data_IF_240672960281
#
_entry.id   IF_240672960281
#
_cell.length_a   1.000
_cell.length_b   1.000
_cell.length_c   1.000
_cell.angle_alpha   90.00
_cell.angle_beta   90.00
_cell.angle_gamma   90.00
#
_symmetry.space_group_name_H-M   'P 1'
#
loop_
_entity.id
_entity.type
_entity.pdbx_description
1 polymer ?
#
# COMPACT_ATOMS: atom_id res chain seq x y z
N UNK A 1 11.50 -8.18 12.55
CA UNK A 1 11.44 -8.79 11.11
C UNK A 1 9.76 -9.09 11.32
N UNK A 2 8.85 -8.77 10.29
CA UNK A 2 7.99 -9.52 10.57
C UNK A 2 7.67 -10.94 10.16
N UNK A 3 7.40 -11.57 10.94
CA UNK A 3 7.25 -13.08 10.57
C UNK A 3 5.73 -13.61 10.00
N UNK A 4 5.94 -14.57 8.54
CA UNK A 4 5.74 -14.96 7.56
C UNK A 4 5.59 -16.35 8.29
N UNK A 5 4.72 -17.10 9.05
CA UNK A 5 4.59 -17.88 9.80
C UNK A 5 4.04 -19.60 8.82
N UNK A 6 3.79 -19.48 7.99
CA UNK A 6 3.38 -20.07 6.96
C UNK A 6 4.02 -20.44 5.74
N UNK A 7 4.64 -19.55 4.73
CA UNK A 7 5.99 -19.18 3.91
C UNK A 7 5.22 -18.95 2.63
N UNK A 8 4.25 -18.08 3.31
CA UNK A 8 3.02 -17.96 1.30
C UNK A 8 3.71 -16.50 1.01
N UNK A 9 4.76 -15.70 1.53
CA UNK A 9 4.96 -14.93 1.28
C UNK A 9 4.40 -13.58 1.65
N UNK A 10 2.95 -13.60 2.38
CA UNK A 10 2.57 -12.82 3.46
C UNK A 10 2.80 -12.66 4.53
N UNK A 11 3.28 -11.34 5.37
CA UNK A 11 3.32 -11.40 6.59
C UNK A 11 2.38 -11.87 7.79
N UNK A 12 2.55 -12.16 9.01
CA UNK A 12 1.13 -12.50 9.75
C UNK A 12 0.83 -11.25 10.01
N UNK A 13 1.59 -9.89 10.11
CA UNK A 13 0.55 -8.38 9.89
C UNK A 13 -0.17 -8.30 8.98
N UNK A 14 0.03 -8.55 7.78
CA UNK A 14 -0.01 -8.34 6.80
C UNK A 14 -1.66 -9.35 6.51
N UNK A 15 -1.45 -10.80 7.07
CA UNK A 15 -2.62 -11.60 7.29
C UNK A 15 -3.47 -11.15 8.04
N UNK A 16 -3.03 -10.96 9.60
CA UNK A 16 -4.15 -10.37 10.18
C UNK A 16 -5.44 -9.09 9.67
N UNK A 17 -3.85 -8.58 8.90
CA UNK A 17 -4.89 -7.06 8.04
C UNK A 17 -6.06 -7.47 6.72
N UNK A 18 -5.57 -8.64 6.51
CA UNK A 18 -6.81 -9.55 5.63
C UNK A 18 -7.56 -10.11 5.80
N UNK A 19 -7.56 -10.86 7.14
CA UNK A 19 -8.39 -11.73 8.04
C UNK A 19 -8.35 -13.22 7.33
N UNK A 20 -7.12 -13.19 6.52
CA UNK A 20 -6.74 -14.57 6.53
C UNK A 20 -5.85 -15.34 7.34
N UNK A 21 -5.77 -16.63 7.42
CA UNK A 21 -4.99 -17.13 8.60
C UNK A 21 -3.90 -17.41 8.79
N UNK A 22 -2.88 -16.69 9.64
CA UNK A 22 -1.57 -16.30 9.50
C UNK A 22 -0.46 -18.28 9.59
N UNK A 23 -1.25 -19.50 10.02
CA UNK A 23 -0.77 -20.47 10.10
C UNK A 23 -1.27 -21.29 8.99
N UNK A 24 -1.55 -20.83 7.74
CA UNK A 24 -2.54 -21.61 6.59
C UNK A 24 -2.08 -20.89 5.70
N UNK A 25 -1.04 -21.06 4.50
CA UNK A 25 -1.15 -20.37 3.19
C UNK A 25 -2.43 -20.39 2.40
N UNK A 26 -3.05 -20.92 2.55
CA UNK A 26 -4.04 -20.94 1.48
C UNK A 26 -5.72 -20.83 2.72
N UNK A 27 -5.80 -19.65 3.03
CA UNK A 27 -7.08 -19.14 3.84
C UNK A 27 -8.41 -20.55 3.84
N UNK A 28 -8.93 -20.23 1.99
CA UNK A 28 -9.78 -20.60 1.61
C UNK A 28 -10.29 -22.21 1.00
N UNK A 29 -8.95 -22.51 0.68
CA UNK A 29 -8.45 -24.07 0.70
C UNK A 29 -8.63 -24.62 -0.83
N UNK A 30 -8.74 -23.18 -1.65
CA UNK A 30 -8.95 -23.59 -3.02
C UNK A 30 -7.87 -23.81 -4.17
N UNK A 31 -6.50 -24.00 -3.66
CA UNK A 31 -5.67 -24.31 -3.79
C UNK A 31 -4.61 -23.29 -4.26
N UNK A 32 -4.69 -21.95 -4.16
CA UNK A 32 -4.13 -20.67 -4.22
C UNK A 32 -3.48 -20.13 -3.22
N UNK A 33 -2.08 -19.42 -3.02
CA UNK A 33 -2.31 -19.04 -1.83
C UNK A 33 -1.89 -17.88 -1.51
N UNK A 34 -2.61 -17.34 -0.14
CA UNK A 34 -3.65 -16.04 0.06
C UNK A 34 -2.21 -15.15 -0.28
N UNK A 35 -1.38 -15.05 -0.59
CA UNK A 35 -0.58 -13.77 -1.51
C UNK A 35 -0.60 -13.81 -2.76
N UNK A 36 -0.32 -14.99 -3.38
CA UNK A 36 -0.92 -14.56 -4.78
C UNK A 36 -1.98 -14.69 -5.23
N UNK A 37 -3.17 -15.06 -4.34
CA UNK A 37 -4.43 -13.96 -4.77
C UNK A 37 -4.59 -12.77 -4.68
N UNK A 38 -3.87 -12.14 -3.55
CA UNK A 38 -3.82 -11.07 -2.91
C UNK A 38 -3.27 -10.07 -3.97
N UNK A 39 -1.80 -10.64 -4.93
CA UNK A 39 -1.14 -10.15 -5.52
C UNK A 39 -1.53 -10.27 -6.78
N UNK A 40 -2.46 -10.85 -7.55
CA UNK A 40 -3.62 -10.93 -8.62
C UNK A 40 -4.59 -10.33 -8.33
N UNK A 41 -5.06 -9.65 -7.28
CA UNK A 41 -6.65 -8.88 -7.36
C UNK A 41 -7.67 -9.85 -6.67
N UNK A 42 -7.45 -10.93 -6.27
CA UNK A 42 -8.57 -11.96 -5.87
C UNK A 42 -9.28 -11.44 -4.56
N UNK A 43 -9.64 -12.35 -3.57
CA UNK A 43 -10.01 -11.88 -2.34
C UNK A 43 -9.66 -13.60 -1.57
N UNK A 44 -8.67 -12.96 -0.76
CA UNK A 44 -8.08 -14.61 0.14
C UNK A 44 -8.84 -15.59 1.46
N UNK A 45 -9.95 -14.94 0.93
CA UNK A 45 -11.29 -15.60 1.82
C UNK A 45 -12.62 -16.38 1.26
N UNK A 46 -12.37 -16.10 -0.02
CA UNK A 46 -13.44 -17.06 -1.40
C UNK A 46 -12.78 -17.39 -2.41
N UNK A 47 -12.64 -18.98 -2.17
CA UNK A 47 -12.67 -20.16 -3.25
C UNK A 47 -12.24 -19.85 -4.39
N UNK A 48 -11.45 -19.89 -5.27
CA UNK A 48 -11.44 -19.32 -6.32
C UNK A 48 -10.69 -20.12 -7.81
N UNK A 49 -10.56 -19.70 -8.48
CA UNK A 49 -9.52 -20.86 -9.82
C UNK A 49 -8.85 -19.99 -10.79
N UNK A 50 -7.88 -20.99 -10.60
CA UNK A 50 -6.43 -20.63 -11.72
C UNK A 50 -7.17 -19.80 -13.27
N UNK A 51 -8.34 -19.59 -13.38
CA UNK A 51 -9.25 -19.48 -14.39
C UNK A 51 -9.89 -17.79 -14.37
N UNK A 52 -9.73 -17.59 -13.09
CA UNK A 52 -10.62 -16.25 -12.67
C UNK A 52 -9.66 -14.64 -12.19
N UNK A 53 -8.80 -14.84 -12.70
CA UNK A 53 -7.38 -13.89 -12.86
C UNK A 53 -6.76 -13.94 -14.03
N UNK A 54 -6.14 -12.90 -14.71
CA UNK A 54 -5.60 -13.22 -15.89
C UNK A 54 -3.68 -13.07 -15.43
N UNK A 55 -3.35 -13.71 -16.43
CA UNK A 55 -1.72 -14.17 -16.17
C UNK A 55 -1.19 -12.49 -16.54
N UNK A 56 -0.83 -11.88 -15.55
CA UNK A 56 -0.38 -10.23 -16.07
C UNK A 56 0.76 -9.89 -14.61
N UNK A 57 1.48 -9.07 -15.06
CA UNK A 57 2.80 -8.50 -14.94
C UNK A 57 2.02 -7.65 -13.55
N UNK A 58 2.47 -7.91 -11.96
CA UNK A 58 1.97 -7.28 -10.91
C UNK A 58 3.17 -6.80 -10.62
N UNK A 59 3.64 -5.32 -9.87
CA UNK A 59 3.95 -5.13 -8.75
C UNK A 59 3.35 -4.74 -7.80
N UNK A 60 3.60 -5.06 -6.36
CA UNK A 60 3.42 -4.90 -5.04
C UNK A 60 4.18 -4.07 -3.86
N UNK A 61 3.87 -2.85 -3.75
CA UNK A 61 4.47 -2.40 -2.49
C UNK A 61 3.57 -2.47 -1.01
N UNK A 62 3.79 -3.04 0.11
CA UNK A 62 3.57 -2.68 1.45
C UNK A 62 4.80 -2.22 1.90
N UNK A 63 4.12 -1.38 3.68
CA UNK A 63 4.88 -0.86 3.92
C UNK A 63 5.01 -1.12 5.82
N UNK A 64 5.19 -1.65 6.83
CA UNK A 64 5.08 -1.61 8.04
C UNK A 64 6.10 -1.55 8.98
N UNK A 65 5.84 -0.99 10.24
CA UNK A 65 6.82 -0.79 11.45
C UNK A 65 6.88 -2.48 11.98
N UNK A 66 8.08 -2.40 12.37
CA UNK A 66 8.61 -3.65 13.05
C UNK A 66 9.69 -3.40 13.97
N UNK A 67 9.17 -2.73 15.45
CA UNK A 67 9.82 -2.12 16.38
C UNK A 67 10.64 -0.79 15.78
N UNK A 68 12.04 -0.20 15.99
CA UNK A 68 12.58 0.80 15.62
C UNK A 68 12.30 0.76 14.21
N UNK A 69 12.17 -0.32 13.20
CA UNK A 69 12.63 -0.52 11.66
C UNK A 69 11.19 0.01 11.68
N UNK A 70 10.88 0.28 10.20
CA UNK A 70 10.13 0.29 9.17
C UNK A 70 10.60 -0.47 7.64
N UNK A 71 9.74 -1.69 7.89
CA UNK A 71 10.05 -2.58 6.78
C UNK A 71 9.26 -2.64 5.92
N UNK A 72 9.38 -2.51 4.17
CA UNK A 72 9.27 -2.47 2.84
C UNK A 72 9.09 -3.57 2.37
N UNK A 73 8.15 -4.23 1.78
CA UNK A 73 7.58 -5.73 1.59
C UNK A 73 7.30 -5.06 -0.25
N UNK A 74 8.40 -5.83 -0.51
CA UNK A 74 7.70 -5.47 -2.07
C UNK A 74 7.58 -7.27 -3.19
N UNK A 75 6.70 -7.52 -3.90
CA UNK A 75 6.56 -8.22 -4.81
C UNK A 75 6.36 -7.52 -6.11
N UNK A 76 6.93 -8.75 -7.00
CA UNK A 76 7.13 -8.71 -8.45
C UNK A 76 6.24 -10.20 -9.08
N UNK A 77 5.28 -9.92 -9.58
CA UNK A 77 5.04 -11.09 -10.41
C UNK A 77 4.93 -11.17 -12.28
N UNK A 78 6.22 -12.19 -12.30
CA UNK A 78 6.65 -11.96 -13.98
C UNK A 78 7.33 -13.30 -14.37
N UNK A 79 7.04 -13.39 -15.58
CA UNK A 79 7.42 -14.43 -16.45
C UNK A 79 9.11 -14.61 -16.83
N UNK A 80 9.48 -13.08 -17.03
CA UNK A 80 10.99 -12.73 -17.71
C UNK A 80 11.41 -12.09 -16.27
N UNK A 81 11.41 -11.06 -16.72
CA UNK A 81 12.46 -10.22 -15.51
C UNK A 81 11.89 -8.64 -14.96
N UNK A 82 12.16 -8.31 -14.13
CA UNK A 82 12.48 -7.12 -13.05
C UNK A 82 13.65 -6.60 -13.37
N UNK A 83 13.14 -5.11 -13.31
CA UNK A 83 13.88 -4.30 -13.74
C UNK A 83 14.22 -3.09 -13.86
N UNK A 84 14.86 -1.96 -13.40
CA UNK A 84 14.88 -0.07 -13.37
C UNK A 84 14.17 0.08 -12.09
N UNK A 85 14.01 -0.80 -11.03
CA UNK A 85 13.05 -0.36 -9.77
C UNK A 85 13.57 1.14 -9.44
N UNK A 86 12.64 1.83 -9.26
CA UNK A 86 13.02 3.06 -8.64
C UNK A 86 12.05 3.37 -7.41
N UNK A 87 12.82 3.92 -6.53
CA UNK A 87 12.04 4.28 -5.26
C UNK A 87 12.19 5.76 -5.20
N UNK A 88 11.07 7.07 -4.79
CA UNK A 88 10.48 7.93 -4.98
C UNK A 88 9.52 8.16 -3.73
N UNK A 89 9.95 9.16 -2.90
CA UNK A 89 9.31 9.66 -1.73
C UNK A 89 8.78 10.96 -1.72
N UNK A 90 7.74 11.74 -1.01
CA UNK A 90 6.86 13.03 -0.97
C UNK A 90 7.03 12.91 0.18
N UNK A 91 7.67 14.15 0.94
CA UNK A 91 7.48 14.87 2.08
C UNK A 91 7.19 15.99 2.07
N UNK A 92 5.95 17.05 3.34
CA UNK A 92 6.25 18.40 3.32
C UNK A 92 7.38 18.76 3.17
N UNK A 93 8.49 18.53 3.71
CA UNK A 93 9.82 18.80 3.34
C UNK A 93 10.54 18.85 2.05
N UNK A 94 10.00 18.42 1.01
CA UNK A 94 10.63 17.76 -0.49
C UNK A 94 10.33 16.51 -0.59
N UNK A 95 10.69 16.34 -2.09
CA UNK A 95 10.88 15.10 -2.91
C UNK A 95 11.85 14.56 -2.66
N UNK A 96 12.11 13.24 -3.17
CA UNK A 96 13.10 12.56 -3.44
C UNK A 96 13.43 10.94 -4.00
N UNK A 97 14.17 10.82 -4.87
CA UNK A 97 13.97 9.19 -5.44
C UNK A 97 15.79 8.68 -5.11
N UNK A 98 15.51 7.56 -5.30
CA UNK A 98 17.02 6.28 -5.42
C UNK A 98 16.46 5.20 -5.87
N UNK A 99 17.21 5.06 -6.80
CA UNK A 99 17.65 3.48 -7.49
C UNK A 99 17.94 2.40 -6.73
N UNK A 100 17.89 1.50 -7.24
CA UNK A 100 17.92 -0.12 -6.51
C UNK A 100 19.03 -0.39 -6.10
N UNK A 101 20.04 0.42 -7.04
CA UNK A 101 21.81 0.02 -6.39
C UNK A 101 22.11 0.53 -5.36
N UNK A 102 21.32 1.91 -4.94
CA UNK A 102 21.68 2.45 -3.56
C UNK A 102 20.91 1.94 -2.37
N UNK A 103 19.90 1.64 -2.53
CA UNK A 103 19.12 1.10 -1.56
C UNK A 103 19.86 -0.31 -1.24
N UNK A 104 20.64 -1.18 -2.00
CA UNK A 104 20.73 -2.82 -2.06
C UNK A 104 21.53 -3.32 -0.86
N UNK A 105 21.82 -2.19 0.33
CA UNK A 105 22.44 -2.67 1.44
C UNK A 105 21.40 -2.55 2.46
N UNK A 106 20.29 -1.99 2.29
CA UNK A 106 18.64 -2.29 3.37
C UNK A 106 18.17 -3.46 3.08
N UNK A 107 18.18 -4.04 2.24
CA UNK A 107 17.78 -5.38 1.67
C UNK A 107 18.21 -6.35 2.58
N UNK A 108 17.16 -6.86 3.93
CA UNK A 108 17.83 -7.91 4.75
C UNK A 108 17.33 -9.89 4.18
N UNK A 109 16.16 -9.29 3.08
CA UNK A 109 15.46 -10.69 2.39
C UNK A 109 14.93 -10.67 0.75
N UNK A 110 15.58 -11.39 0.51
CA UNK A 110 14.49 -11.27 -1.30
C UNK A 110 14.49 -13.34 -1.26
N UNK A 111 13.47 -13.41 -2.36
CA UNK A 111 13.18 -14.70 -2.43
C UNK A 111 12.69 -14.93 -3.87
N UNK A 112 12.68 -15.92 -4.47
CA UNK A 112 11.85 -16.24 -5.72
C UNK A 112 10.90 -17.81 -5.51
N UNK A 113 9.76 -17.69 -6.09
CA UNK A 113 8.85 -18.85 -6.13
C UNK A 113 8.00 -18.89 -7.32
N UNK A 114 7.91 -20.51 -7.44
CA UNK A 114 6.84 -20.62 -8.64
C UNK A 114 5.54 -19.89 -8.36
N UNK A 115 5.28 -19.19 -9.49
CA UNK A 115 3.88 -18.51 -9.39
C UNK A 115 2.92 -19.76 -9.83
N UNK A 116 1.14 -19.40 -9.67
CA UNK A 116 0.17 -20.26 -10.02
C UNK A 116 -0.05 -20.55 -11.36
N UNK A 117 0.60 -19.55 -12.19
CA UNK A 117 0.65 -19.66 -13.72
C UNK A 117 1.61 -20.53 -13.96
N UNK A 118 1.96 -20.85 -15.14
CA UNK A 118 3.07 -21.62 -15.43
C UNK A 118 3.89 -20.98 -16.21
N UNK A 119 5.12 -20.77 -15.88
CA UNK A 119 6.66 -20.15 -16.15
C UNK A 119 6.20 -18.53 -15.54
N UNK A 120 5.47 -18.36 -14.71
CA UNK A 120 5.85 -17.41 -13.79
C UNK A 120 6.23 -17.43 -12.56
N UNK A 121 6.66 -15.96 -11.86
CA UNK A 121 7.68 -16.38 -10.60
C UNK A 121 6.97 -14.91 -9.95
N UNK A 122 6.40 -15.45 -8.59
CA UNK A 122 6.78 -14.67 -7.99
C UNK A 122 7.85 -14.16 -7.27
N UNK A 123 8.14 -12.92 -6.76
CA UNK A 123 9.71 -12.21 -6.51
C UNK A 123 9.55 -11.57 -5.48
N UNK A 124 10.33 -11.69 -4.13
CA UNK A 124 9.73 -11.14 -3.24
C UNK A 124 10.91 -10.39 -2.77
N UNK A 125 11.17 -9.30 -1.87
CA UNK A 125 12.34 -8.39 -1.51
C UNK A 125 11.88 -7.83 -0.34
N UNK A 126 12.40 -7.77 0.82
CA UNK A 126 12.03 -6.81 2.45
C UNK A 126 13.18 -6.04 2.36
N UNK A 127 13.32 -4.44 2.69
CA UNK A 127 14.35 -3.71 2.43
C UNK A 127 13.74 -2.81 4.16
N UNK A 128 14.84 -2.59 5.14
CA UNK A 128 14.41 -1.89 6.32
C UNK A 128 14.79 -0.65 6.63
N UNK A 129 14.15 0.29 7.04
CA UNK A 129 15.20 1.45 7.25
C UNK A 129 14.18 2.13 8.80
N UNK A 130 15.46 2.97 9.21
CA UNK A 130 15.15 3.20 11.02
C UNK A 130 13.81 4.00 10.51
N UNK A 131 12.73 3.56 11.69
CA UNK A 131 11.36 4.02 11.60
C UNK A 131 11.29 5.86 12.29
N UNK A 132 12.38 6.15 13.01
CA UNK A 132 12.53 7.67 13.06
C UNK A 132 12.89 8.40 11.74
N UNK A 133 12.91 8.04 10.57
CA UNK A 133 12.91 8.98 9.41
C UNK A 133 11.44 8.99 8.66
N UNK A 134 10.26 8.22 9.22
CA UNK A 134 9.36 8.24 9.01
C UNK A 134 8.23 9.25 10.01
N UNK A 135 8.57 8.46 11.19
CA UNK A 135 7.98 9.23 12.27
C UNK A 135 8.60 10.34 12.79
N UNK A 136 9.62 11.42 11.52
CA UNK A 136 9.77 12.63 12.14
C UNK A 136 8.59 13.34 10.96
N UNK A 137 8.00 12.85 10.12
CA UNK A 137 7.00 13.74 8.81
C UNK A 137 5.66 13.10 9.47
N UNK A 138 5.46 14.53 9.07
CA UNK A 138 3.95 15.03 9.27
C UNK A 138 3.15 13.88 8.61
N UNK A 139 3.30 13.93 7.20
CA UNK A 139 2.85 13.00 6.41
C UNK A 139 4.14 12.55 5.10
N UNK A 140 3.83 11.66 4.10
CA UNK A 140 4.94 11.15 3.55
C UNK A 140 4.18 9.97 2.68
N UNK A 141 4.46 10.43 0.90
CA UNK A 141 4.10 9.33 -0.16
C UNK A 141 5.25 8.71 -0.13
N UNK A 142 5.20 7.22 -0.40
CA UNK A 142 6.38 6.24 -1.32
C UNK A 142 5.62 5.90 -2.28
N UNK A 143 6.70 6.10 -3.33
CA UNK A 143 6.19 5.02 -4.47
C UNK A 143 7.36 3.93 -4.84
N UNK A 144 7.02 3.02 -5.45
CA UNK A 144 7.75 1.98 -6.62
C UNK A 144 7.62 2.22 -7.80
N UNK A 145 8.18 2.22 -8.64
CA UNK A 145 8.25 1.94 -10.20
C UNK A 145 9.52 0.60 -10.24
N UNK A 146 8.53 -0.20 -11.28
CA UNK A 146 9.40 -0.88 -12.07
C UNK A 146 9.28 -1.06 -13.42
N UNK A 147 10.12 -2.04 -14.44
CA UNK A 147 10.35 -2.50 -15.13
C UNK A 147 9.85 -4.00 -15.31
N UNK A 148 8.22 -4.50 -15.60
CA UNK A 148 7.95 -5.93 -14.94
C UNK A 148 7.76 -6.54 -16.87
N UNK A 149 8.71 -7.50 -17.44
CA UNK A 149 8.23 -7.86 -18.23
C UNK A 149 7.95 -7.07 -19.26
N UNK A 150 8.65 -5.80 -19.43
CA UNK A 150 8.36 -4.67 -20.33
C UNK A 150 7.28 -3.79 -20.29
N UNK A 151 6.66 -3.99 -18.74
CA UNK A 151 5.47 -3.06 -18.91
C UNK A 151 6.48 -2.09 -17.71
N UNK A 152 5.84 -0.77 -17.42
CA UNK A 152 5.91 -0.20 -16.37
C UNK A 152 5.07 -0.26 -15.22
N UNK A 153 5.42 -0.51 -14.16
CA UNK A 153 4.35 -0.63 -13.51
C UNK A 153 4.90 0.22 -12.19
N UNK A 154 3.72 0.69 -11.10
CA UNK A 154 3.98 1.17 -10.08
C UNK A 154 2.70 0.65 -8.84
N UNK A 155 3.21 1.19 -7.83
CA UNK A 155 2.83 0.40 -6.51
C UNK A 155 3.32 2.07 -5.35
N UNK A 156 1.92 2.44 -4.31
CA UNK A 156 2.41 4.14 -3.62
C UNK A 156 1.69 2.95 -2.36
N UNK A 157 2.48 3.85 -1.36
CA UNK A 157 1.82 4.18 -0.03
C UNK A 157 1.73 5.26 0.37
N UNK A 158 0.83 5.65 1.35
CA UNK A 158 0.44 6.97 1.89
C UNK A 158 0.69 6.79 3.28
N UNK A 159 1.80 7.25 3.80
CA UNK A 159 1.87 7.94 5.54
C UNK A 159 1.03 8.60 6.22
N UNK A 160 0.27 8.95 7.28
CA UNK A 160 -0.17 9.67 7.84
C UNK A 160 0.04 10.07 9.65
N UNK A 161 0.84 10.96 9.97
CA UNK A 161 0.44 10.61 11.13
C UNK A 161 -0.68 11.48 12.07
N UNK A 162 -1.95 10.49 12.65
CA UNK A 162 -2.59 11.00 13.17
C UNK A 162 -2.54 11.05 14.47
N UNK A 163 -3.11 11.95 15.29
CA UNK A 163 -3.09 11.91 16.85
C UNK A 163 -1.54 11.27 17.72
N UNK A 164 -0.31 11.00 16.99
CA UNK A 164 1.22 10.46 17.13
C UNK A 164 1.13 8.92 16.20
N UNK A 165 0.21 8.66 16.10
CA UNK A 165 0.28 7.47 15.14
C UNK A 165 0.44 7.65 14.06
N UNK A 166 1.52 6.64 13.24
CA UNK A 166 1.54 6.77 12.02
C UNK A 166 0.57 5.81 11.47
N UNK A 167 0.37 6.45 10.73
CA UNK A 167 -1.22 5.39 9.91
C UNK A 167 -0.65 5.32 8.43
N UNK A 168 -1.70 4.52 8.29
CA UNK A 168 -1.14 4.05 6.33
C UNK A 168 -2.54 4.08 5.77
N UNK A 169 -2.59 5.26 5.18
CA UNK A 169 -3.71 5.48 4.12
C UNK A 169 -3.73 4.35 3.06
N UNK A 170 -4.92 4.11 2.66
CA UNK A 170 -5.63 2.70 1.88
C UNK A 170 -7.12 2.87 1.37
N UNK A 171 -6.76 3.08 0.18
CA UNK A 171 -8.10 3.50 -0.74
C UNK A 171 -9.32 2.33 -0.85
N UNK A 172 -8.59 1.39 -0.43
CA UNK A 172 -9.06 -0.04 -0.95
C UNK A 172 -10.46 -0.41 0.73
N UNK A 173 -10.19 -0.06 1.33
CA UNK A 173 -10.96 0.33 2.79
C UNK A 173 -12.19 1.16 3.07
N UNK A 174 -12.08 2.59 1.87
CA UNK A 174 -12.92 3.55 2.48
C UNK A 174 -14.52 3.41 1.53
N UNK A 175 -15.49 3.53 2.62
CA UNK A 175 -16.29 3.36 2.22
C UNK A 175 -17.28 4.31 1.67
N UNK A 176 -16.76 4.75 0.29
CA UNK A 176 -17.18 6.42 -0.36
C UNK A 176 -18.84 5.83 -0.62
N UNK A 177 -19.69 6.28 0.78
CA UNK A 177 -21.42 6.33 0.07
C UNK A 177 -21.42 7.79 -0.22
N UNK A 178 -20.39 8.40 -0.46
CA UNK A 178 -20.45 9.70 -1.09
C UNK A 178 -19.44 10.16 -1.87
N UNK A 179 -19.16 9.50 -3.16
CA UNK A 179 -17.75 10.19 -4.04
C UNK A 179 -17.07 11.06 -3.90
N UNK A 180 -15.71 9.66 -3.84
CA UNK A 180 -14.62 9.18 -3.39
C UNK A 180 -13.85 11.01 -3.91
N UNK A 181 -12.99 11.66 -2.76
CA UNK A 181 -12.07 12.51 -2.33
C UNK A 181 -10.81 11.94 -2.42
N UNK A 182 -10.76 10.68 -3.05
CA UNK A 182 -9.39 9.86 -3.04
C UNK A 182 -8.40 10.64 -3.57
N UNK A 183 -6.63 10.42 -3.37
CA UNK A 183 -6.04 10.81 -3.85
C UNK A 183 -5.78 10.26 -4.88
N UNK A 184 -5.90 10.53 -6.32
CA UNK A 184 -5.90 9.99 -8.20
C UNK A 184 -4.89 10.22 -8.17
N UNK A 185 -3.97 9.09 -8.49
CA UNK A 185 -3.07 9.12 -9.44
C UNK A 185 -3.26 9.38 -10.66
N UNK A 186 -3.36 10.12 -10.63
CA UNK A 186 -3.32 10.72 -12.49
C UNK A 186 -2.82 9.95 -13.48
N UNK A 187 -2.94 9.16 -14.89
CA UNK A 187 -1.87 8.28 -15.74
C UNK A 187 -1.36 9.60 -16.21
N UNK A 188 -0.21 9.44 -16.78
CA UNK A 188 0.99 9.93 -17.28
C UNK A 188 0.01 10.59 -18.70
N UNK A 189 -1.18 11.45 -18.84
CA UNK A 189 -1.43 11.87 -20.43
C UNK A 189 -3.01 11.61 -20.22
N UNK A 190 -3.87 11.32 -18.87
CA UNK A 190 -5.01 11.31 -18.58
C UNK A 190 -5.63 12.89 -18.69
N UNK A 191 -7.15 12.52 -19.08
CA UNK A 191 -7.50 13.96 -18.85
C UNK A 191 -7.49 14.11 -17.22
N UNK A 192 -7.01 15.47 -16.88
CA UNK A 192 -7.33 15.94 -15.34
C UNK A 192 -8.68 15.72 -15.49
N UNK A 193 -9.49 15.27 -13.73
CA UNK A 193 -10.67 15.80 -13.71
C UNK A 193 -11.15 17.52 -13.52
N UNK A 194 -12.23 17.52 -13.83
CA UNK A 194 -12.25 19.25 -13.27
C UNK A 194 -12.04 19.10 -11.86
N UNK A 195 -11.48 20.41 -11.27
CA UNK A 195 -11.02 20.25 -9.91
C UNK A 195 -10.88 21.99 -9.76
N UNK A 196 -10.37 22.45 -8.24
CA UNK A 196 -10.11 23.55 -7.66
C UNK A 196 -8.23 23.58 -8.16
N UNK A 197 -7.70 24.29 -9.19
CA UNK A 197 -5.95 24.13 -9.55
C UNK A 197 -5.56 24.89 -8.48
N UNK A 198 -4.15 24.77 -7.80
CA UNK A 198 -4.05 25.19 -7.46
C UNK A 198 -4.00 24.96 -5.87
N UNK A 199 -5.01 24.13 -5.45
CA UNK A 199 -5.14 24.16 -4.50
C UNK A 199 -5.71 22.38 -3.87
N UNK A 200 -5.69 21.77 -2.78
CA UNK A 200 -5.76 20.37 -2.05
C UNK A 200 -6.82 20.11 -1.32
N UNK A 201 -7.43 19.12 -1.46
CA UNK A 201 -8.33 18.44 -0.32
C UNK A 201 -7.53 18.61 0.94
N UNK A 202 -7.80 19.16 1.78
CA UNK A 202 -7.30 19.06 3.53
C UNK A 202 -7.94 18.13 4.10
N UNK A 203 -8.30 17.42 4.96
CA UNK A 203 -9.15 17.15 5.60
C UNK A 203 -8.73 16.46 7.09
N UNK A 204 -9.71 16.77 8.05
CA UNK A 204 -9.78 16.65 9.83
C UNK A 204 -10.08 15.08 9.92
N UNK A 205 -9.42 14.41 10.96
CA UNK A 205 -9.46 13.23 10.90
C UNK A 205 -9.99 13.38 12.39
N UNK A 206 -10.87 12.33 12.97
CA UNK A 206 -11.07 11.80 14.02
C UNK A 206 -11.58 10.66 14.49
N UNK A 207 -10.53 9.51 15.34
CA UNK A 207 -11.03 8.15 15.61
C UNK A 207 -12.25 8.46 16.26
N UNK A 208 -13.02 7.36 15.61
CA UNK A 208 -14.36 6.58 15.98
C UNK A 208 -14.04 5.39 16.38
N UNK A 209 -13.37 4.42 16.40
CA UNK A 209 -13.22 3.34 16.87
C UNK A 209 -12.20 2.01 16.68
N UNK A 210 -11.82 1.66 17.19
CA UNK A 210 -10.62 0.72 16.96
C UNK A 210 -10.96 -1.37 16.51
N UNK A 211 -10.37 -1.18 15.64
CA UNK A 211 -10.88 -2.47 14.66
C UNK A 211 -10.15 -3.90 14.95
N UNK A 212 -10.35 -4.73 15.04
CA UNK A 212 -9.50 -5.97 14.54
C UNK A 212 -8.19 -6.07 13.41
N UNK A 213 -7.10 -6.53 13.41
CA UNK A 213 -5.92 -5.85 12.50
C UNK A 213 -5.27 -5.02 12.45
N UNK A 214 -5.32 -3.96 13.57
CA UNK A 214 -4.46 -3.07 13.85
C UNK A 214 -5.50 -1.98 13.36
N UNK A 215 -6.65 -1.78 12.77
CA UNK A 215 -7.31 -0.98 11.97
C UNK A 215 -7.83 0.17 13.24
N UNK A 216 -7.46 1.44 12.96
CA UNK A 216 -8.46 2.29 13.29
C UNK A 216 -9.32 2.90 12.50
N UNK A 217 -10.82 3.41 12.85
CA UNK A 217 -11.33 4.07 12.36
C UNK A 217 -11.83 5.65 12.45
N UNK A 218 -11.77 6.61 11.46
CA UNK A 218 -11.67 7.58 11.67
C UNK A 218 -13.11 8.01 10.84
N UNK A 219 -13.51 9.13 11.34
CA UNK A 219 -14.43 10.12 10.80
C UNK A 219 -14.12 11.45 9.96
N UNK A 220 -14.08 11.98 9.38
CA UNK A 220 -13.59 12.80 8.53
C UNK A 220 -14.24 14.14 9.22
N UNK A 221 -14.30 14.77 10.25
CA UNK A 221 -14.58 15.92 10.85
C UNK A 221 -14.99 17.11 10.16
N UNK A 222 -13.81 17.43 9.05
CA UNK A 222 -13.51 18.61 8.28
C UNK A 222 -13.06 18.27 7.62
N UNK A 223 -13.38 18.58 6.47
CA UNK A 223 -12.79 18.98 4.77
C UNK A 223 -12.80 20.13 4.28
N UNK A 224 -12.17 20.97 3.02
CA UNK A 224 -11.81 21.77 2.85
C UNK A 224 -10.02 21.23 1.69
N UNK A 225 -10.64 22.54 0.45
CA UNK A 225 -9.62 23.34 -0.06
C UNK A 225 -8.50 24.13 0.13
N UNK A 226 -7.57 24.02 0.28
CA UNK A 226 -6.81 24.71 0.69
C UNK A 226 -5.74 25.12 -0.30
N UNK A 227 -4.94 26.19 -0.12
CA UNK A 227 -4.16 26.67 -1.14
C UNK A 227 -2.61 25.67 -1.18
N UNK A 228 -2.17 25.11 -2.23
CA UNK A 228 -1.20 24.41 -2.74
C UNK A 228 -0.60 24.37 -4.27
N UNK A 229 0.07 25.05 -4.81
CA UNK A 229 0.95 25.52 -6.07
C UNK A 229 1.14 23.58 -6.64
N UNK A 230 0.52 23.81 -7.71
CA UNK A 230 0.46 22.47 -8.67
C UNK A 230 -0.19 20.99 -8.22
N UNK A 231 -1.26 21.63 -7.10
CA UNK A 231 -2.19 20.39 -7.13
C UNK A 231 -3.37 20.52 -7.66
N UNK A 232 -4.25 20.25 -7.63
CA UNK A 232 -5.75 20.03 -8.01
C UNK A 232 -6.71 19.68 -6.58
N UNK A 233 -7.54 20.44 -6.66
CA UNK A 233 -8.14 19.85 -5.49
C UNK A 233 -9.97 19.49 -6.10
N UNK A 234 -10.15 18.28 -5.77
CA UNK A 234 -11.12 17.52 -6.40
C UNK A 234 -12.66 17.87 -6.07
N UNK A 235 -13.77 18.19 -7.18
CA UNK A 235 -15.39 17.93 -6.74
C UNK A 235 -15.70 16.88 -5.79
N UNK A 236 -15.95 17.05 -4.49
CA UNK A 236 -16.31 16.17 -3.37
C UNK A 236 -15.01 16.70 -1.88
N UNK A 237 -14.32 17.40 -2.38
CA UNK A 237 -13.67 17.48 -0.68
C UNK A 237 -14.49 17.72 0.38
N UNK A 238 -15.18 18.89 -0.01
CA UNK A 238 -16.23 19.58 1.18
C UNK A 238 -17.03 18.53 1.60
N UNK A 239 -17.88 17.49 0.60
CA UNK A 239 -18.81 16.75 0.65
C UNK A 239 -18.32 15.32 1.73
N UNK A 240 -16.70 15.17 1.59
CA UNK A 240 -16.35 13.93 1.86
C UNK A 240 -16.19 14.63 3.89
N UNK A 241 -16.73 15.31 4.48
CA UNK A 241 -17.31 15.28 5.86
C UNK A 241 -18.49 14.13 6.03
N UNK A 242 -17.83 13.35 7.63
CA UNK A 242 -18.18 12.44 7.88
C UNK A 242 -17.86 10.88 7.30
N UNK A 243 -17.57 11.06 6.33
CA UNK A 243 -16.79 9.78 5.48
C UNK A 243 -16.41 9.49 6.28
N UNK A 244 -16.11 7.82 6.44
CA UNK A 244 -14.94 6.95 7.23
C UNK A 244 -13.83 6.90 6.50
N UNK A 245 -13.03 7.10 7.47
CA UNK A 245 -11.42 6.95 6.57
C UNK A 245 -10.85 5.38 7.13
N UNK A 246 -10.67 4.64 7.00
CA UNK A 246 -10.05 3.43 8.11
C UNK A 246 -8.63 3.22 7.57
N UNK A 247 -8.09 4.10 8.88
CA UNK A 247 -6.10 4.09 8.94
C UNK A 247 -5.73 2.51 9.38
N UNK A 248 -4.54 2.22 9.04
CA UNK A 248 -4.05 0.80 9.90
C UNK A 248 -2.75 1.57 10.81
N UNK A 249 -3.25 1.35 12.16
CA UNK A 249 -2.45 1.90 13.51
C UNK A 249 -1.09 0.57 13.34
N UNK A 250 -0.25 0.70 13.00
CA UNK A 250 0.77 0.04 12.54
C UNK A 250 1.60 -0.28 13.88
N UNK A 251 1.95 0.63 14.72
CA UNK A 251 1.93 0.26 15.92
C UNK A 251 1.66 -0.48 16.48
N UNK A 252 0.13 -0.54 16.96
CA UNK A 252 -0.70 -1.18 17.54
C UNK A 252 -0.40 -3.26 16.81
N UNK A 253 0.00 -3.24 15.76
CA UNK A 253 0.11 -4.43 14.99
C UNK A 253 1.60 -5.35 15.48
N UNK A 254 2.17 -4.84 16.35
CA UNK A 254 3.38 -5.13 16.88
C UNK A 254 3.41 -5.47 18.14
N UNK A 255 2.16 -4.81 19.20
CA UNK A 255 2.60 -4.96 20.36
C UNK A 255 1.66 -6.04 21.10
#
# INVERSE_FOLDING_TARGET
MGLDSDGDGLHDALEARLGTQHANADTDFDGIDDFEEFLLGSDPLKADSLTSFPAEPRLYLDIYQSGDEMVFQIAAYSQTQVKDLLFAWATPGGTGQAGFSELRHTVFQAGIRDGVHPGWKVKTMSLSMPASVFTAQASMGIGLAANVDGQILDASVQLLHLNQVLCQLREDLINTNGGGGGVFPVEPGGQLPSGDPDEVCVQTLVPTAYLPGGKVEYQVSEAQCDPLAGAICLPGCDSSVLDIVIGIDILSLLN
#
